data_IF_610046728334
#
_entry.id   IF_610046728334
#
_cell.length_a   1.000
_cell.length_b   1.000
_cell.length_c   1.000
_cell.angle_alpha   90.00
_cell.angle_beta   90.00
_cell.angle_gamma   90.00
#
_symmetry.space_group_name_H-M   'P 1'
#
loop_
_entity.id
_entity.type
_entity.pdbx_description
1 polymer ?
#
# COMPACT_ATOMS: atom_id res chain seq x y z
N UNK A 1 -28.20 5.84 -45.42
CA UNK A 1 -27.09 6.16 -45.04
C UNK A 1 -26.70 6.33 -43.57
N UNK A 2 -26.81 5.42 -42.80
CA UNK A 2 -26.16 6.35 -41.22
C UNK A 2 -24.48 6.50 -41.21
N UNK A 3 -24.45 7.69 -41.14
CA UNK A 3 -23.11 8.27 -40.94
C UNK A 3 -23.09 8.09 -39.34
N UNK A 4 -22.71 7.08 -39.22
CA UNK A 4 -22.25 6.99 -37.72
C UNK A 4 -20.89 7.50 -37.21
N UNK A 5 -21.08 8.57 -36.59
CA UNK A 5 -20.03 9.83 -35.68
C UNK A 5 -19.29 8.54 -34.96
N UNK A 6 -17.93 8.35 -35.89
CA UNK A 6 -17.11 7.99 -35.10
C UNK A 6 -16.38 8.53 -34.24
N UNK A 7 -16.21 8.11 -33.00
CA UNK A 7 -15.94 9.15 -31.71
C UNK A 7 -14.70 8.36 -31.66
N UNK A 8 -13.73 9.64 -32.42
CA UNK A 8 -12.14 9.28 -32.75
C UNK A 8 -11.95 9.77 -31.51
N UNK A 9 -11.40 9.13 -30.63
CA UNK A 9 -11.07 8.78 -29.14
C UNK A 9 -9.49 8.95 -29.32
N UNK A 10 -8.45 9.88 -29.27
CA UNK A 10 -7.32 10.16 -29.24
C UNK A 10 -6.29 8.78 -28.56
N UNK A 11 -5.80 7.81 -29.49
CA UNK A 11 -5.37 6.46 -29.10
C UNK A 11 -3.87 6.97 -29.01
N UNK A 12 -3.08 6.57 -27.86
CA UNK A 12 -1.72 7.45 -27.92
C UNK A 12 -0.88 5.52 -27.33
N UNK A 13 0.10 5.43 -27.82
CA UNK A 13 0.55 4.15 -28.64
C UNK A 13 2.34 4.35 -27.71
N UNK A 14 2.73 3.56 -27.13
CA UNK A 14 4.21 3.62 -26.88
C UNK A 14 4.91 3.02 -28.04
N UNK A 15 5.59 4.05 -28.67
CA UNK A 15 6.47 3.51 -30.01
C UNK A 15 8.14 3.57 -29.82
N UNK A 16 8.70 4.11 -29.12
CA UNK A 16 10.25 3.33 -27.92
C UNK A 16 10.29 4.56 -26.60
N UNK A 17 10.81 3.42 -25.61
CA UNK A 17 11.22 3.88 -24.66
C UNK A 17 12.68 3.67 -24.35
N UNK A 18 13.48 4.79 -24.30
CA UNK A 18 14.39 4.83 -24.18
C UNK A 18 15.40 4.91 -22.80
N UNK A 19 16.06 3.77 -22.17
CA UNK A 19 16.66 4.36 -20.78
C UNK A 19 18.29 4.56 -20.90
N UNK A 20 19.12 5.40 -20.27
CA UNK A 20 20.26 5.50 -20.00
C UNK A 20 20.08 5.17 -18.37
N UNK A 21 21.30 4.71 -18.21
CA UNK A 21 21.91 4.20 -16.78
C UNK A 21 20.84 3.98 -15.56
N UNK A 22 19.85 3.42 -15.82
CA UNK A 22 19.18 2.96 -14.95
C UNK A 22 18.60 1.89 -14.43
N UNK A 23 18.97 1.50 -13.48
CA UNK A 23 18.82 -0.09 -12.06
C UNK A 23 20.03 -0.49 -13.09
N UNK A 24 19.97 -1.84 -13.51
CA UNK A 24 20.30 -2.73 -13.96
C UNK A 24 21.51 -2.70 -15.62
N UNK A 25 20.31 -1.59 -16.28
CA UNK A 25 20.75 -1.31 -17.83
C UNK A 25 22.09 -0.20 -17.44
N UNK A 26 22.95 -0.72 -17.81
CA UNK A 26 24.03 0.16 -17.73
C UNK A 26 24.55 0.48 -19.32
N UNK A 27 24.57 2.15 -19.62
CA UNK A 27 24.43 2.88 -20.93
C UNK A 27 23.11 3.03 -21.38
N UNK A 28 23.33 3.27 -22.73
CA UNK A 28 22.02 3.21 -23.32
C UNK A 28 21.18 1.87 -24.60
N UNK A 29 19.83 2.09 -24.14
CA UNK A 29 19.20 0.96 -24.11
C UNK A 29 17.62 1.30 -24.80
N UNK A 30 17.28 1.03 -25.82
CA UNK A 30 15.74 1.06 -26.46
C UNK A 30 14.73 0.10 -26.69
N UNK A 31 13.48 0.18 -26.14
CA UNK A 31 13.07 -1.33 -26.59
C UNK A 31 11.52 -0.42 -27.39
N UNK A 32 11.12 -0.80 -28.42
CA UNK A 32 10.26 -1.08 -29.12
C UNK A 32 9.17 -1.77 -29.32
N UNK A 33 8.25 -1.42 -28.36
CA UNK A 33 6.73 -2.33 -28.55
C UNK A 33 6.08 -2.30 -29.96
N UNK A 34 5.45 -3.33 -30.37
CA UNK A 34 4.31 -3.75 -31.25
C UNK A 34 3.53 -2.04 -31.37
N UNK A 35 3.85 -2.07 -33.10
CA UNK A 35 2.54 -0.99 -32.95
C UNK A 35 1.82 -1.13 -34.42
N UNK A 36 1.53 -2.81 -34.54
CA UNK A 36 0.42 -3.49 -35.28
C UNK A 36 -0.71 -3.28 -34.71
N UNK A 37 -1.61 -2.86 -35.37
CA UNK A 37 -3.28 -2.80 -34.84
C UNK A 37 -3.28 -4.18 -34.69
N UNK A 38 -2.65 -5.12 -35.29
CA UNK A 38 -3.93 -6.64 -35.66
C UNK A 38 -2.72 -7.36 -34.37
N UNK A 39 -1.48 -6.86 -34.33
CA UNK A 39 -1.03 -7.69 -32.64
C UNK A 39 -0.32 -6.70 -32.23
N UNK A 40 -1.14 -5.86 -31.34
CA UNK A 40 -0.74 -4.61 -30.11
C UNK A 40 0.21 -5.30 -29.19
N UNK A 41 0.49 -6.51 -29.01
CA UNK A 41 0.88 -6.72 -27.49
C UNK A 41 2.49 -7.11 -27.78
N UNK A 42 3.21 -7.23 -27.10
CA UNK A 42 4.32 -7.34 -26.99
C UNK A 42 4.82 -7.99 -25.57
N UNK A 43 5.32 -9.07 -25.82
CA UNK A 43 5.84 -9.94 -24.57
C UNK A 43 7.80 -9.59 -24.15
N UNK A 44 7.59 -9.48 -22.89
CA UNK A 44 8.68 -9.21 -22.57
C UNK A 44 9.16 -10.52 -21.71
N UNK A 45 9.81 -10.92 -22.04
CA UNK A 45 10.39 -12.76 -21.43
C UNK A 45 11.82 -12.67 -21.23
N UNK A 46 12.19 -12.85 -20.31
CA UNK A 46 13.95 -13.32 -19.78
C UNK A 46 13.36 -14.03 -18.38
N UNK A 47 14.51 -14.79 -18.00
CA UNK A 47 14.93 -15.03 -16.41
C UNK A 47 15.05 -13.79 -15.28
N UNK A 48 14.10 -14.51 -14.44
CA UNK A 48 14.62 -13.72 -12.87
C UNK A 48 15.73 -12.97 -12.70
N UNK A 49 15.91 -11.82 -12.32
CA UNK A 49 16.43 -10.43 -12.17
C UNK A 49 16.97 -9.91 -13.94
N UNK A 50 16.84 -10.54 -15.06
CA UNK A 50 16.78 -10.00 -16.05
C UNK A 50 16.35 -8.51 -16.49
N UNK A 51 16.15 -7.45 -15.64
CA UNK A 51 15.84 -6.37 -15.45
C UNK A 51 13.95 -5.86 -15.84
N UNK A 52 13.16 -7.13 -15.85
CA UNK A 52 11.73 -6.86 -16.37
C UNK A 52 11.53 -6.03 -15.68
N UNK A 53 11.16 -6.13 -14.57
CA UNK A 53 11.02 -4.92 -13.39
C UNK A 53 11.44 -3.70 -13.15
N UNK A 54 12.44 -3.50 -13.71
CA UNK A 54 13.42 -2.74 -14.26
C UNK A 54 13.05 -1.18 -14.97
N UNK A 55 12.36 -1.96 -15.68
CA UNK A 55 11.99 -1.22 -17.23
C UNK A 55 10.14 -0.84 -16.70
N UNK A 56 9.13 -1.68 -16.37
CA UNK A 56 8.07 -0.84 -15.56
C UNK A 56 8.54 -0.32 -14.91
N UNK A 57 9.69 -0.13 -13.67
CA UNK A 57 9.78 0.89 -12.76
C UNK A 57 10.43 2.41 -13.18
N UNK A 58 10.73 2.13 -15.13
CA UNK A 58 11.28 3.47 -15.30
C UNK A 58 9.73 3.81 -15.99
N UNK A 59 8.87 3.22 -16.25
CA UNK A 59 7.78 3.98 -16.74
C UNK A 59 6.73 4.52 -15.51
N UNK A 60 6.99 3.98 -14.32
CA UNK A 60 6.39 4.42 -13.19
C UNK A 60 6.60 6.03 -12.44
N UNK A 61 8.52 6.01 -12.96
CA UNK A 61 9.30 6.97 -12.65
C UNK A 61 9.17 7.96 -13.19
N UNK A 62 8.39 7.66 -14.78
CA UNK A 62 8.33 8.76 -15.93
C UNK A 62 6.59 9.34 -15.89
N UNK A 63 5.85 8.43 -15.69
CA UNK A 63 4.28 8.75 -16.11
C UNK A 63 3.06 8.76 -15.11
N UNK A 64 3.61 7.95 -13.48
CA UNK A 64 2.96 8.69 -12.77
C UNK A 64 3.15 9.50 -11.62
N UNK A 65 2.35 9.85 -10.57
CA UNK A 65 2.90 10.94 -9.88
C UNK A 65 4.02 10.54 -8.85
N UNK A 66 4.51 11.63 -8.28
CA UNK A 66 5.61 11.40 -7.41
C UNK A 66 5.43 11.32 -6.13
N UNK A 67 6.28 9.84 -5.68
CA UNK A 67 5.76 9.18 -4.62
C UNK A 67 5.43 7.68 -4.69
N UNK A 68 5.02 7.39 -5.83
CA UNK A 68 3.92 6.45 -6.54
C UNK A 68 5.43 5.25 -6.35
N UNK A 69 4.50 4.30 -5.16
CA UNK A 69 5.71 3.06 -5.45
C UNK A 69 6.22 2.32 -6.18
N UNK A 70 7.41 1.81 -6.45
CA UNK A 70 7.75 1.06 -7.52
C UNK A 70 7.44 -0.42 -7.33
N UNK A 71 7.75 -0.80 -8.52
CA UNK A 71 6.95 -2.40 -8.62
C UNK A 71 7.34 -3.46 -7.23
N UNK A 72 6.44 -3.99 -6.44
CA UNK A 72 6.90 -4.81 -5.02
C UNK A 72 7.18 -6.28 -5.57
N UNK A 73 7.14 -6.68 -6.82
CA UNK A 73 7.27 -8.07 -7.10
C UNK A 73 8.49 -8.50 -7.15
N UNK A 74 9.75 -7.44 -6.40
CA UNK A 74 11.11 -7.84 -6.31
C UNK A 74 11.58 -7.41 -4.81
N UNK A 75 10.90 -7.88 -3.88
CA UNK A 75 11.23 -7.89 -2.66
C UNK A 75 12.54 -8.87 -2.36
N UNK A 76 13.41 -8.05 -2.50
CA UNK A 76 14.97 -8.01 -1.99
C UNK A 76 15.18 -7.18 -1.03
N UNK A 77 14.57 -7.11 0.04
CA UNK A 77 14.95 -6.33 1.08
C UNK A 77 14.78 -4.73 0.92
N UNK A 78 14.49 -4.61 2.64
CA UNK A 78 14.15 -3.15 2.81
C UNK A 78 15.12 -1.80 1.84
N UNK A 79 15.59 -1.80 0.77
CA UNK A 79 16.68 -1.29 -0.24
C UNK A 79 15.18 -0.07 -0.49
N UNK A 80 14.64 1.07 0.18
CA UNK A 80 13.99 2.39 -1.05
C UNK A 80 14.60 2.81 -2.28
N UNK A 81 13.50 1.88 -3.10
CA UNK A 81 13.56 2.05 -4.54
C UNK A 81 13.37 3.38 -4.70
N UNK A 82 14.32 4.13 -5.91
CA UNK A 82 13.95 5.52 -5.78
C UNK A 82 14.97 6.03 -7.18
N UNK A 83 14.61 6.86 -7.53
CA UNK A 83 15.26 7.89 -8.37
C UNK A 83 17.07 7.57 -8.49
N UNK A 84 17.61 7.74 -7.36
CA UNK A 84 18.89 7.85 -6.64
C UNK A 84 19.48 6.61 -6.74
N UNK A 85 18.65 5.26 -6.11
CA UNK A 85 19.07 3.97 -6.39
C UNK A 85 19.37 3.34 -7.54
N UNK A 86 18.32 3.78 -8.53
CA UNK A 86 18.43 3.09 -9.90
C UNK A 86 19.13 3.94 -10.44
N UNK A 87 19.49 5.18 -10.70
CA UNK A 87 20.72 5.96 -11.35
C UNK A 87 21.75 5.56 -10.92
N UNK A 88 21.96 5.43 -9.79
CA UNK A 88 23.30 4.64 -8.95
C UNK A 88 23.38 3.11 -9.73
N UNK A 89 22.33 2.23 -9.72
CA UNK A 89 22.01 0.96 -10.21
C UNK A 89 22.11 0.14 -8.57
N UNK A 90 21.97 -0.13 -7.81
CA UNK A 90 21.53 -0.58 -6.51
C UNK A 90 21.52 -2.18 -6.86
N UNK A 91 22.62 -2.75 -6.56
CA UNK A 91 22.92 -4.23 -7.10
C UNK A 91 22.35 -5.26 -5.67
N UNK A 92 22.77 -4.68 -4.18
CA UNK A 92 22.89 -4.99 -2.92
C UNK A 92 23.35 -4.61 -1.70
N UNK A 93 23.45 -5.08 -0.85
CA UNK A 93 23.84 -4.09 0.54
C UNK A 93 24.48 -5.14 1.18
N UNK A 94 25.67 -4.30 1.83
CA UNK A 94 27.12 -5.41 2.27
C UNK A 94 26.95 -5.14 3.42
N UNK A 95 27.07 -6.22 4.55
CA UNK A 95 26.96 -5.72 5.81
C UNK A 95 28.32 -5.80 6.44
N UNK A 96 28.62 -4.30 6.37
CA UNK A 96 29.87 -3.86 7.11
C UNK A 96 29.89 -3.75 8.73
N UNK A 97 30.76 -3.47 9.36
CA UNK A 97 31.70 -3.47 10.49
C UNK A 97 30.94 -1.89 11.16
N UNK A 98 30.46 -1.15 10.15
CA UNK A 98 29.50 0.54 10.37
C UNK A 98 28.39 0.29 10.02
N UNK A 99 27.49 -1.04 9.95
CA UNK A 99 26.25 -1.37 9.50
C UNK A 99 25.94 -1.54 7.93
N UNK A 100 24.54 -1.96 7.69
CA UNK A 100 24.23 -2.33 6.13
C UNK A 100 24.91 -0.68 4.98
N UNK A 101 25.79 -1.23 3.95
CA UNK A 101 26.08 -0.49 3.06
C UNK A 101 25.91 -0.27 1.63
N UNK A 102 25.04 0.36 0.93
CA UNK A 102 24.53 0.15 -0.48
C UNK A 102 25.66 0.11 -1.52
N UNK A 103 25.66 -1.32 -2.39
CA UNK A 103 26.34 -1.35 -3.21
C UNK A 103 25.65 -0.92 -4.54
N UNK A 104 26.50 -0.22 -5.25
CA UNK A 104 25.92 0.43 -6.50
C UNK A 104 27.27 0.30 -8.01
N UNK A 105 26.77 -0.03 -9.11
CA UNK A 105 27.35 -0.31 -10.02
C UNK A 105 28.01 0.92 -10.54
N UNK A 106 27.32 1.89 -10.24
CA UNK A 106 27.78 3.59 -10.97
C UNK A 106 28.02 4.92 -10.19
N UNK A 107 28.96 5.66 -10.38
CA UNK A 107 29.18 6.83 -9.59
C UNK A 107 30.54 6.84 -8.94
N UNK A 108 31.85 5.80 -8.92
CA UNK A 108 32.87 5.97 -8.67
C UNK A 108 33.41 4.69 -10.32
N UNK A 109 34.63 4.92 -10.11
CA UNK A 109 35.66 4.94 -11.29
C UNK A 109 36.30 3.62 -10.44
N UNK A 110 37.37 2.29 -11.46
CA UNK A 110 37.55 1.52 -11.34
C UNK A 110 38.67 1.64 -9.74
N UNK A 111 39.02 2.92 -9.61
CA UNK A 111 40.03 3.40 -8.77
C UNK A 111 39.22 3.71 -7.80
N UNK A 112 38.16 3.69 -7.48
CA UNK A 112 37.11 3.52 -6.32
C UNK A 112 36.92 5.44 -6.38
N UNK A 113 37.23 6.27 -6.99
CA UNK A 113 37.13 7.73 -7.35
C UNK A 113 35.52 8.32 -7.34
N UNK A 114 35.38 9.20 -6.73
CA UNK A 114 33.38 9.62 -7.01
C UNK A 114 33.72 10.05 -8.34
N UNK A 115 32.64 9.91 -9.76
CA UNK A 115 32.21 10.19 -10.66
C UNK A 115 31.17 10.81 -10.90
N UNK A 116 30.47 12.25 -11.34
CA UNK A 116 29.36 12.75 -12.10
C UNK A 116 29.01 11.43 -13.11
N UNK A 117 27.28 11.10 -12.63
CA UNK A 117 26.85 9.98 -13.24
C UNK A 117 25.68 11.01 -13.71
N UNK A 118 25.06 10.75 -15.01
CA UNK A 118 23.56 10.92 -15.71
C UNK A 118 22.62 9.80 -15.97
N UNK A 119 21.61 9.71 -16.27
CA UNK A 119 20.71 8.92 -16.64
C UNK A 119 19.49 9.58 -17.16
N UNK A 120 18.78 8.88 -17.97
CA UNK A 120 17.71 9.35 -18.64
C UNK A 120 16.29 8.33 -19.47
N UNK A 121 15.15 8.51 -18.89
CA UNK A 121 13.92 7.79 -19.07
C UNK A 121 13.17 8.54 -20.09
N UNK A 122 13.06 8.07 -21.36
CA UNK A 122 12.58 8.83 -22.41
C UNK A 122 11.40 7.90 -23.09
N UNK A 123 10.40 8.30 -23.02
CA UNK A 123 9.05 7.87 -23.60
C UNK A 123 8.77 8.54 -24.88
N UNK A 124 8.52 7.93 -26.23
CA UNK A 124 7.68 8.85 -27.35
C UNK A 124 6.68 7.59 -27.42
N UNK A 125 5.66 8.26 -27.25
CA UNK A 125 4.15 8.05 -27.97
C UNK A 125 3.80 8.67 -29.04
N UNK A 126 2.66 7.69 -29.79
CA UNK A 126 2.46 8.11 -31.03
C UNK A 126 0.94 8.03 -30.75
N UNK A 127 0.58 9.25 -31.64
CA UNK A 127 -0.69 9.14 -31.66
C UNK A 127 -1.40 8.65 -33.07
N UNK A 128 -2.59 7.59 -32.68
CA UNK A 128 -3.05 6.85 -33.92
C UNK A 128 -3.76 7.29 -34.38
N UNK A 129 -4.51 9.14 -34.25
CA UNK A 129 -6.03 9.05 -34.73
C UNK A 129 -5.29 11.05 -35.98
N UNK A 130 -4.20 11.16 -35.64
CA UNK A 130 -3.28 12.18 -36.10
C UNK A 130 -2.19 12.05 -36.73
N UNK A 131 -1.21 10.80 -36.23
CA UNK A 131 0.16 10.62 -36.00
C UNK A 131 1.06 11.18 -35.93
N UNK A 132 0.93 12.23 -34.65
CA UNK A 132 1.88 12.84 -33.60
C UNK A 132 2.48 12.42 -32.85
N UNK A 133 3.30 12.88 -32.63
CA UNK A 133 4.13 12.61 -31.35
C UNK A 133 4.23 13.01 -30.31
N UNK A 134 4.34 12.78 -29.42
CA UNK A 134 4.91 13.13 -27.71
C UNK A 134 5.99 12.34 -27.11
N UNK A 135 7.04 12.78 -27.28
CA UNK A 135 8.38 12.51 -26.36
C UNK A 135 8.15 12.58 -25.01
N UNK A 136 8.10 12.22 -23.57
CA UNK A 136 8.22 12.34 -22.17
C UNK A 136 9.85 11.94 -22.07
N UNK A 137 10.33 13.06 -21.13
CA UNK A 137 11.34 12.68 -20.92
C UNK A 137 11.88 13.11 -19.47
N UNK A 138 12.18 12.66 -18.61
CA UNK A 138 13.12 12.45 -17.30
C UNK A 138 14.73 11.98 -17.55
N UNK A 139 15.36 13.57 -17.04
CA UNK A 139 16.71 13.48 -17.22
C UNK A 139 16.87 13.52 -15.24
N UNK A 140 17.78 12.49 -15.20
CA UNK A 140 19.03 12.35 -14.04
C UNK A 140 20.29 13.11 -13.89
N UNK A 141 20.78 13.88 -13.11
CA UNK A 141 22.10 14.03 -12.67
C UNK A 141 22.19 14.05 -11.71
N UNK A 142 23.77 13.48 -10.97
CA UNK A 142 24.17 13.25 -9.62
C UNK A 142 25.96 13.71 -10.06
N UNK A 143 26.22 14.80 -9.66
CA UNK A 143 27.30 15.50 -9.33
C UNK A 143 28.42 13.95 -8.23
N UNK A 144 29.32 14.00 -8.22
CA UNK A 144 30.61 13.31 -8.34
C UNK A 144 30.67 13.35 -6.51
N UNK A 145 30.52 12.63 -5.72
CA UNK A 145 30.62 12.31 -4.38
C UNK A 145 29.16 12.70 -3.84
N UNK A 146 27.94 13.53 -4.56
CA UNK A 146 26.53 13.92 -4.23
C UNK A 146 25.83 12.57 -3.42
N UNK A 147 24.83 12.93 -2.24
CA UNK A 147 24.14 11.90 -1.46
C UNK A 147 22.80 12.22 -2.66
N UNK A 148 21.66 11.36 -2.14
CA UNK A 148 20.33 11.49 -2.54
C UNK A 148 19.70 13.09 -2.82
N UNK A 149 20.02 13.86 -2.06
CA UNK A 149 19.70 15.47 -2.13
C UNK A 149 20.03 15.74 -3.07
N UNK A 150 21.41 15.60 -3.71
CA UNK A 150 22.29 16.48 -4.88
C UNK A 150 21.48 15.95 -5.69
N UNK A 151 20.38 14.77 -5.93
CA UNK A 151 20.24 14.17 -7.36
C UNK A 151 19.07 15.52 -7.89
N UNK A 152 19.82 15.76 -9.14
CA UNK A 152 18.60 16.65 -10.04
C UNK A 152 18.25 15.79 -10.96
N UNK A 153 16.83 16.82 -11.35
CA UNK A 153 15.91 16.10 -11.92
C UNK A 153 15.50 17.27 -12.73
N UNK A 154 15.76 16.79 -14.34
CA UNK A 154 14.75 17.55 -15.49
C UNK A 154 14.09 17.11 -16.09
N UNK A 155 13.03 17.44 -16.45
CA UNK A 155 11.77 16.88 -17.18
C UNK A 155 11.15 17.80 -18.53
N UNK A 156 11.09 17.10 -19.21
CA UNK A 156 10.94 17.70 -20.54
C UNK A 156 9.69 16.89 -21.76
N UNK A 157 9.02 17.55 -22.16
CA UNK A 157 8.36 17.02 -23.22
C UNK A 157 8.19 18.02 -24.59
N UNK A 158 8.12 16.76 -25.66
CA UNK A 158 8.73 17.33 -26.94
C UNK A 158 7.88 16.67 -27.85
N UNK A 159 7.14 17.28 -28.99
CA UNK A 159 6.35 16.98 -30.15
C UNK A 159 7.13 16.02 -31.17
N UNK A 160 8.39 15.42 -31.29
CA UNK A 160 9.36 15.19 -31.53
C UNK A 160 9.72 13.85 -30.37
N UNK A 161 10.42 13.05 -31.53
CA UNK A 161 11.57 11.90 -31.05
C UNK A 161 12.86 12.57 -30.05
N UNK A 162 12.85 12.57 -28.78
CA UNK A 162 14.10 13.02 -28.15
C UNK A 162 15.14 11.73 -28.31
N UNK A 163 16.47 12.37 -28.52
CA UNK A 163 17.45 11.28 -28.72
C UNK A 163 18.31 11.22 -27.23
N UNK A 164 18.47 10.95 -26.18
CA UNK A 164 18.97 11.08 -24.45
C UNK A 164 20.42 11.01 -24.73
N UNK A 165 21.25 10.01 -25.83
CA UNK A 165 22.44 10.11 -26.07
C UNK A 165 23.14 11.53 -26.31
N UNK A 166 22.50 11.95 -26.43
CA UNK A 166 22.83 13.93 -26.99
C UNK A 166 23.14 14.76 -25.60
N UNK A 167 22.71 14.06 -24.80
CA UNK A 167 23.38 14.69 -23.48
C UNK A 167 24.31 14.09 -23.04
N UNK A 168 24.91 13.35 -23.33
CA UNK A 168 26.57 13.19 -23.05
C UNK A 168 27.38 13.12 -23.11
N UNK A 169 27.76 14.38 -24.24
CA UNK A 169 28.65 15.39 -24.58
C UNK A 169 28.19 16.67 -23.02
N UNK A 170 27.58 16.59 -22.28
CA UNK A 170 27.41 17.29 -21.11
C UNK A 170 27.72 16.38 -20.18
N UNK A 171 27.89 15.63 -19.94
CA UNK A 171 28.40 14.28 -18.36
C UNK A 171 28.66 15.27 -17.65
N UNK A 172 29.83 16.29 -17.95
CA UNK A 172 30.87 16.72 -17.19
C UNK A 172 30.02 18.12 -16.41
N UNK A 173 28.99 18.48 -16.64
CA UNK A 173 28.22 19.74 -16.37
C UNK A 173 26.87 19.35 -16.07
N UNK A 174 26.45 19.88 -14.98
CA UNK A 174 25.44 20.07 -13.97
C UNK A 174 23.89 20.54 -15.47
N UNK A 175 22.86 19.34 -15.19
CA UNK A 175 21.66 19.42 -16.06
C UNK A 175 20.63 20.54 -15.20
N UNK A 176 20.99 21.22 -16.56
CA UNK A 176 20.00 22.73 -16.44
C UNK A 176 18.66 22.59 -17.65
N UNK A 177 17.90 23.53 -17.08
CA UNK A 177 16.72 23.40 -17.94
C UNK A 177 16.84 24.19 -19.27
N UNK A 178 18.09 25.26 -19.06
CA UNK A 178 18.38 26.29 -20.69
C UNK A 178 19.11 25.39 -21.28
N UNK A 179 19.77 24.26 -20.51
CA UNK A 179 21.05 22.89 -21.72
C UNK A 179 19.58 21.83 -22.12
N UNK A 180 18.49 22.07 -21.50
CA UNK A 180 17.63 20.80 -22.32
C UNK A 180 17.09 21.56 -23.05
N UNK A 181 16.46 22.58 -23.15
CA UNK A 181 16.43 23.93 -24.20
C UNK A 181 17.21 24.18 -25.58
N UNK A 182 18.53 23.95 -25.03
CA UNK A 182 19.68 24.57 -26.04
C UNK A 182 19.74 23.04 -27.09
N UNK A 183 19.67 21.73 -25.95
CA UNK A 183 20.21 20.43 -26.70
C UNK A 183 18.47 20.21 -27.14
N UNK A 184 17.34 20.61 -27.18
CA UNK A 184 16.34 20.50 -27.69
C UNK A 184 15.35 21.26 -28.15
N UNK A 185 15.60 22.18 -29.07
CA UNK A 185 15.64 23.09 -29.56
C UNK A 185 13.68 23.09 -29.77
N UNK A 186 13.16 23.85 -29.38
CA UNK A 186 11.37 24.16 -29.10
C UNK A 186 10.80 22.98 -28.12
N UNK A 187 11.73 22.02 -27.68
CA UNK A 187 10.84 21.45 -26.56
C UNK A 187 10.24 22.05 -25.04
N UNK A 188 9.77 21.53 -24.37
CA UNK A 188 8.85 22.53 -23.27
C UNK A 188 9.66 21.41 -21.81
N UNK A 189 10.18 22.62 -21.39
CA UNK A 189 10.45 22.01 -19.82
C UNK A 189 10.23 22.46 -18.96
N UNK A 190 9.86 21.62 -17.81
CA UNK A 190 9.07 21.86 -16.53
C UNK A 190 9.73 22.37 -15.36
N UNK A 191 9.04 22.86 -14.44
CA UNK A 191 9.85 23.50 -13.42
C UNK A 191 9.98 22.14 -12.60
N UNK A 192 8.95 21.42 -11.84
CA UNK A 192 8.89 20.04 -10.99
C UNK A 192 7.89 18.80 -12.09
N UNK A 193 8.01 17.81 -11.59
CA UNK A 193 7.27 16.45 -11.52
C UNK A 193 5.61 16.81 -11.88
N UNK A 194 5.74 17.38 -11.11
CA UNK A 194 3.76 17.90 -10.87
C UNK A 194 2.79 18.49 -12.40
N UNK A 195 3.96 19.85 -12.78
CA UNK A 195 3.52 20.56 -13.34
C UNK A 195 3.66 19.78 -15.00
N UNK A 196 5.01 18.81 -14.78
CA UNK A 196 5.20 17.58 -16.12
C UNK A 196 4.48 16.65 -16.26
N UNK A 197 3.82 16.12 -15.18
CA UNK A 197 2.56 15.04 -14.95
C UNK A 197 1.72 15.75 -15.47
N UNK A 198 0.75 16.62 -15.64
CA UNK A 198 -0.51 17.99 -15.55
C UNK A 198 -0.24 18.14 -16.63
N UNK A 199 0.60 18.41 -17.45
CA UNK A 199 0.90 18.44 -19.18
C UNK A 199 1.05 17.02 -20.09
N UNK A 200 1.08 15.92 -19.42
CA UNK A 200 1.16 14.88 -20.23
C UNK A 200 -0.40 14.09 -19.82
N UNK A 201 -0.63 14.48 -19.07
CA UNK A 201 -2.02 13.43 -18.49
C UNK A 201 -2.91 14.56 -19.60
N UNK A 202 -3.07 15.90 -19.61
CA UNK A 202 -3.68 16.55 -20.51
C UNK A 202 -3.57 16.43 -21.44
N UNK A 203 -2.07 16.25 -22.61
CA UNK A 203 -1.98 15.81 -24.15
C UNK A 203 -2.36 14.52 -24.40
N UNK A 204 -2.25 13.43 -22.69
CA UNK A 204 -2.66 12.22 -23.54
C UNK A 204 -4.31 11.74 -23.03
N UNK A 205 -5.38 12.96 -22.40
CA UNK A 205 -6.42 12.64 -22.28
C UNK A 205 -6.97 11.59 -20.56
N UNK A 206 -5.42 11.19 -19.89
CA UNK A 206 -5.18 10.68 -19.12
C UNK A 206 -5.95 11.45 -17.59
N UNK A 207 -6.45 10.75 -16.90
CA UNK A 207 -6.91 11.20 -15.64
C UNK A 207 -5.91 10.44 -14.34
N UNK A 208 -5.69 11.26 -13.38
CA UNK A 208 -5.03 10.94 -11.94
C UNK A 208 -5.63 9.50 -11.61
N UNK A 209 -6.72 9.47 -11.78
CA UNK A 209 -7.66 7.72 -11.38
C UNK A 209 -7.10 6.83 -12.48
N UNK A 210 -7.03 7.28 -13.65
CA UNK A 210 -6.74 6.34 -14.89
C UNK A 210 -5.19 5.80 -14.71
N UNK A 211 -4.19 6.46 -14.33
CA UNK A 211 -2.84 6.62 -13.67
C UNK A 211 -2.78 5.41 -12.74
N UNK A 212 -3.59 6.00 -11.86
CA UNK A 212 -3.86 5.01 -10.19
C UNK A 212 -4.03 3.48 -10.55
N UNK A 213 -4.98 3.50 -11.42
CA UNK A 213 -5.63 2.32 -11.93
C UNK A 213 -4.44 1.63 -12.78
N UNK A 214 -3.59 2.19 -13.59
CA UNK A 214 -2.80 1.64 -14.52
C UNK A 214 -1.55 0.86 -13.68
N UNK A 215 -1.00 1.58 -12.58
CA UNK A 215 -0.29 1.31 -11.38
C UNK A 215 -0.69 -0.01 -10.50
N UNK A 216 -1.93 -0.12 -10.83
CA UNK A 216 -2.43 -1.32 -9.96
C UNK A 216 -2.23 -2.47 -10.28
N UNK A 217 -2.63 -1.91 -11.86
CA UNK A 217 -2.28 -3.55 -12.77
C UNK A 217 -1.10 -4.00 -13.11
N UNK A 218 0.32 -2.78 -13.17
CA UNK A 218 1.59 -3.01 -13.03
C UNK A 218 2.18 -3.45 -11.93
N UNK A 219 1.52 -3.26 -10.35
CA UNK A 219 1.30 -3.72 -9.05
C UNK A 219 1.69 -5.35 -9.36
N UNK A 220 2.35 -6.17 -8.12
CA UNK A 220 1.46 -7.16 -7.82
C UNK A 220 0.01 -7.56 -7.20
N UNK A 221 -0.58 -6.59 -7.32
CA UNK A 221 -1.62 -6.67 -6.49
C UNK A 221 -2.66 -6.45 -7.95
N UNK A 222 -2.72 -7.03 -9.14
CA UNK A 222 -3.49 -6.68 -10.44
C UNK A 222 -4.86 -7.77 -9.90
N UNK A 223 -6.26 -6.72 -10.06
CA UNK A 223 -7.89 -7.23 -9.98
C UNK A 223 -7.73 -8.44 -10.78
N UNK A 224 -8.05 -9.25 -10.20
CA UNK A 224 -7.98 -10.85 -10.58
C UNK A 224 -9.07 -10.85 -11.88
N UNK A 225 -10.05 -10.26 -12.47
CA UNK A 225 -10.96 -9.54 -13.13
C UNK A 225 -10.79 -8.94 -14.41
N UNK A 226 -10.51 -9.44 -15.35
CA UNK A 226 -10.64 -8.05 -16.39
C UNK A 226 -11.58 -7.07 -16.37
N UNK A 227 -12.83 -7.76 -16.60
CA UNK A 227 -13.99 -6.97 -15.91
C UNK A 227 -13.56 -5.42 -14.93
N UNK A 228 -13.26 -6.11 -13.86
CA UNK A 228 -13.11 -5.02 -12.21
C UNK A 228 -11.62 -3.56 -12.86
N UNK A 229 -10.70 -4.42 -13.98
CA UNK A 229 -10.24 -3.60 -14.62
C UNK A 229 -10.60 -2.44 -15.63
N UNK A 230 -11.81 -2.87 -16.27
CA UNK A 230 -12.39 -1.99 -17.03
C UNK A 230 -13.43 -1.29 -16.41
N UNK A 231 -14.40 -1.81 -15.56
CA UNK A 231 -15.60 -1.19 -14.60
C UNK A 231 -15.12 0.42 -13.84
N UNK A 232 -13.31 -0.25 -12.94
CA UNK A 232 -13.10 1.03 -12.24
C UNK A 232 -12.23 1.57 -12.86
N UNK A 233 -11.97 1.84 -13.83
CA UNK A 233 -10.55 2.51 -14.46
C UNK A 233 -10.27 2.95 -15.91
N UNK A 234 -11.05 2.50 -16.81
CA UNK A 234 -10.56 2.63 -18.46
C UNK A 234 -11.89 3.48 -19.29
N UNK A 235 -12.75 2.28 -18.11
CA UNK A 235 -14.55 3.61 -18.31
C UNK A 235 -14.67 5.12 -17.73
N UNK A 236 -14.68 6.00 -18.66
CA UNK A 236 -15.38 7.21 -17.41
C UNK A 236 -16.74 6.70 -17.10
N UNK A 237 -16.99 7.02 -15.31
CA UNK A 237 -18.56 6.21 -15.17
C UNK A 237 -19.64 6.95 -15.31
N UNK A 238 -20.40 6.42 -16.42
CA UNK A 238 -21.41 7.47 -16.91
C UNK A 238 -22.19 8.71 -16.36
N UNK A 239 -22.59 9.39 -16.15
CA UNK A 239 -23.54 10.18 -15.22
C UNK A 239 -24.75 9.44 -15.13
N UNK A 240 -25.37 9.07 -15.61
CA UNK A 240 -26.52 8.06 -15.20
C UNK A 240 -26.07 7.04 -14.23
N UNK A 241 -24.89 6.20 -14.30
CA UNK A 241 -24.49 6.05 -13.30
C UNK A 241 -23.94 6.17 -12.17
N UNK A 242 -23.42 7.43 -12.46
CA UNK A 242 -23.34 8.44 -10.80
C UNK A 242 -24.60 8.80 -10.13
N UNK A 243 -25.58 9.05 -11.08
CA UNK A 243 -26.89 9.34 -10.46
C UNK A 243 -27.45 8.21 -9.59
N UNK A 244 -27.67 7.23 -10.82
CA UNK A 244 -28.15 5.94 -9.86
C UNK A 244 -27.21 5.10 -8.64
N UNK A 245 -26.20 5.91 -8.46
CA UNK A 245 -25.53 5.31 -7.06
C UNK A 245 -25.78 6.37 -6.03
N UNK A 246 -26.10 7.81 -6.43
CA UNK A 246 -26.50 8.52 -5.35
C UNK A 246 -28.36 8.53 -5.33
N UNK A 247 -29.05 7.68 -6.43
CA UNK A 247 -30.04 7.78 -5.73
C UNK A 247 -30.15 6.46 -4.71
N UNK A 248 -29.34 5.43 -4.70
CA UNK A 248 -29.50 4.38 -4.06
C UNK A 248 -28.81 4.88 -2.73
N UNK A 249 -28.12 5.88 -2.58
CA UNK A 249 -27.28 6.45 -1.29
C UNK A 249 -28.59 6.58 -0.53
N UNK A 250 -29.10 7.57 -1.31
CA UNK A 250 -30.17 8.25 -0.71
C UNK A 250 -31.53 7.16 -0.68
N UNK A 251 -31.72 6.39 -1.24
CA UNK A 251 -33.08 5.31 -0.66
C UNK A 251 -32.34 4.41 0.72
N UNK A 252 -31.07 4.17 0.55
CA UNK A 252 -30.59 3.74 1.59
C UNK A 252 -30.57 4.52 3.01
N UNK A 253 -30.23 5.86 2.65
CA UNK A 253 -30.69 6.93 4.06
C UNK A 253 -31.70 7.24 4.43
N UNK A 254 -32.64 7.34 3.39
CA UNK A 254 -33.92 7.43 4.04
C UNK A 254 -35.04 6.09 4.47
N UNK A 255 -34.11 5.11 3.89
CA UNK A 255 -34.63 3.87 4.46
C UNK A 255 -34.27 3.27 5.88
N UNK A 256 -33.09 3.98 5.96
CA UNK A 256 -32.50 4.00 7.86
C UNK A 256 -33.25 4.66 8.31
N UNK A 257 -33.35 5.71 8.06
CA UNK A 257 -34.14 6.85 8.66
C UNK A 257 -35.54 6.65 8.90
N UNK A 258 -36.45 5.94 8.11
CA UNK A 258 -37.81 5.13 8.25
C UNK A 258 -37.76 4.18 9.64
N UNK A 259 -36.93 3.64 9.45
CA UNK A 259 -36.92 2.05 10.20
C UNK A 259 -36.14 2.92 11.73
N UNK A 260 -35.51 3.80 11.33
CA UNK A 260 -35.03 4.89 13.22
C UNK A 260 -36.26 5.10 13.38
N UNK A 261 -37.53 5.97 12.60
CA UNK A 261 -38.43 6.50 12.98
C UNK A 261 -39.53 5.05 13.46
N UNK A 262 -39.57 4.23 12.91
CA UNK A 262 -40.29 3.05 13.09
C UNK A 262 -39.92 2.32 14.86
N UNK A 263 -38.50 2.63 14.91
CA UNK A 263 -37.82 1.86 16.20
C UNK A 263 -38.38 3.35 17.16
N UNK A 264 -38.58 4.34 16.97
CA UNK A 264 -39.09 5.58 18.17
C UNK A 264 -40.12 5.36 18.11
N UNK A 265 -41.00 5.08 17.17
CA UNK A 265 -42.65 5.01 17.34
C UNK A 265 -42.96 3.62 18.21
N UNK A 266 -41.93 2.42 18.04
CA UNK A 266 -42.40 1.21 19.34
C UNK A 266 -41.94 1.97 20.30
N UNK A 267 -40.74 2.13 20.67
CA UNK A 267 -40.58 2.97 21.71
C UNK A 267 -41.30 3.92 22.70
N UNK A 268 -42.08 4.72 21.63
CA UNK A 268 -43.09 5.57 22.52
C UNK A 268 -44.23 5.01 22.56
N UNK A 269 -44.85 4.16 21.69
CA UNK A 269 -45.61 2.75 22.53
C UNK A 269 -45.27 2.12 23.74
N UNK A 270 -44.83 1.72 24.09
CA UNK A 270 -43.95 0.95 24.18
C UNK A 270 -43.55 1.61 26.20
N UNK A 271 -43.19 2.82 25.83
CA UNK A 271 -42.97 4.09 27.05
C UNK A 271 -44.31 4.31 27.80
N UNK A 272 -45.80 5.03 26.83
CA UNK A 272 -46.55 5.04 26.48
C UNK A 272 -47.39 3.53 27.96
N UNK A 273 -47.05 2.35 27.72
CA UNK A 273 -47.48 1.58 27.88
C UNK A 273 -47.01 1.35 29.09
N UNK A 274 -45.56 1.66 29.48
CA UNK A 274 -44.97 1.46 30.74
C UNK A 274 -45.50 2.89 32.21
N UNK A 275 -45.68 3.74 31.21
CA UNK A 275 -46.83 5.23 31.89
C UNK A 275 -47.81 4.77 32.46
N UNK A 276 -48.49 3.55 31.33
CA UNK A 276 -49.68 3.46 32.24
C UNK A 276 -49.88 2.46 32.97
N UNK A 277 -48.92 1.26 32.83
CA UNK A 277 -48.67 0.62 34.04
C UNK A 277 -48.19 1.32 35.53
N UNK A 278 -47.39 1.82 35.43
CA UNK A 278 -46.68 2.91 36.45
C UNK A 278 -47.86 3.54 37.34
N UNK A 279 -49.02 4.25 36.84
CA UNK A 279 -49.89 5.01 37.01
C UNK A 279 -50.97 4.14 37.84
N UNK A 280 -50.96 2.80 37.27
CA UNK A 280 -52.01 1.61 38.01
C UNK A 280 -50.78 1.20 39.33
N UNK A 281 -49.87 0.73 38.94
CA UNK A 281 -48.73 0.29 40.08
C UNK A 281 -48.83 1.57 41.17
N UNK A 282 -48.65 2.72 41.06
CA UNK A 282 -48.38 3.66 41.80
C UNK A 282 -49.61 3.97 42.64
N UNK A 283 -50.90 3.53 41.63
CA UNK A 283 -52.01 3.13 42.93
C UNK A 283 -52.14 2.40 43.85
N UNK A 284 -52.22 1.24 43.16
CA UNK A 284 -51.83 0.28 44.00
C UNK A 284 -50.69 0.32 45.28
N UNK A 285 -49.39 0.36 44.97
CA UNK A 285 -48.22 0.92 45.78
C UNK A 285 -49.18 2.00 46.93
N UNK A 286 -50.19 2.57 46.79
CA UNK A 286 -50.49 4.02 47.77
C UNK A 286 -51.56 2.82 48.53
N UNK A 287 -52.10 2.60 48.37
CA UNK A 287 -53.03 1.62 48.90
C UNK A 287 -52.48 0.66 49.78
N UNK A 288 -51.43 -0.01 49.37
CA UNK A 288 -50.94 -0.71 49.99
C UNK A 288 -50.16 -0.32 50.91
N UNK A 289 -49.40 0.95 50.92
CA UNK A 289 -48.95 2.03 51.57
C UNK A 289 -49.91 2.26 52.96
N UNK A 290 -51.13 2.16 52.47
CA UNK A 290 -51.97 2.28 53.87
C UNK A 290 -52.16 1.14 54.97
N UNK A 291 -51.78 -0.07 53.85
CA UNK A 291 -51.97 -0.99 54.60
C UNK A 291 -51.50 -2.23 55.24
N UNK A 292 -49.67 -1.75 54.70
CA UNK A 292 -48.10 -2.39 55.36
C UNK A 292 -46.87 -1.44 56.03
N UNK A 293 -46.75 -1.73 57.03
CA UNK A 293 -45.53 -0.63 57.68
C UNK A 293 -44.30 -0.69 56.99
N UNK A 294 -43.88 -1.60 55.85
CA UNK A 294 -43.14 -1.97 55.18
C UNK A 294 -43.46 -1.15 53.76
N UNK A 295 -42.42 -0.62 53.65
CA UNK A 295 -42.08 0.31 52.04
C UNK A 295 -41.36 -0.36 51.54
N UNK A 296 -41.94 -1.52 50.28
CA UNK A 296 -40.66 -2.07 49.47
C UNK A 296 -40.25 -1.04 48.49
N UNK A 297 -40.50 0.11 47.91
CA UNK A 297 -40.11 1.12 47.16
C UNK A 297 -39.32 1.87 47.60
N UNK A 298 -38.40 1.46 48.82
CA UNK A 298 -38.08 2.45 49.60
C UNK A 298 -36.40 2.36 48.53
N UNK A 299 -35.62 3.50 48.10
CA UNK A 299 -34.88 3.81 47.72
C UNK A 299 -33.28 2.59 47.55
N UNK A 300 -32.99 2.12 46.46
CA UNK A 300 -31.81 1.22 47.11
C UNK A 300 -30.40 1.36 48.06
N UNK A 301 -30.38 0.94 48.87
CA UNK A 301 -29.23 1.05 50.25
C UNK A 301 -29.64 1.15 51.11
N UNK A 302 -31.33 1.43 51.58
CA UNK A 302 -31.70 1.26 52.95
C UNK A 302 -32.38 0.17 53.42
N UNK A 303 -32.62 -0.56 52.33
CA UNK A 303 -33.95 -1.88 52.82
C UNK A 303 -32.56 -2.96 52.74
N UNK A 304 -34.11 -4.30 53.79
CA UNK A 304 -33.08 -5.38 54.46
C UNK A 304 -32.80 -6.13 52.94
N UNK A 305 -33.51 -6.25 51.75
CA UNK A 305 -33.45 -6.37 50.36
C UNK A 305 -31.94 -6.24 49.88
N UNK A 306 -32.03 -4.92 49.79
CA UNK A 306 -30.73 -4.44 48.88
C UNK A 306 -29.78 -4.61 48.99
N UNK A 307 -29.62 -5.00 50.75
CA UNK A 307 -28.21 -5.21 51.90
C UNK A 307 -27.80 -6.73 51.52
N UNK A 308 -29.30 -7.38 50.99
CA UNK A 308 -28.63 -9.08 50.91
C UNK A 308 -28.51 -8.97 48.89
N UNK A 309 -29.20 -8.49 48.51
CA UNK A 309 -28.36 -8.30 46.73
C UNK A 309 -27.23 -7.92 47.00
N UNK A 310 -26.81 -6.73 47.46
CA UNK A 310 -24.86 -6.57 47.01
C UNK A 310 -24.26 -7.80 48.20
N UNK A 311 -24.76 -8.33 49.30
CA UNK A 311 -24.10 -9.32 49.76
C UNK A 311 -23.72 -10.32 48.84
N UNK A 312 -25.07 -10.86 48.51
CA UNK A 312 -24.81 -12.39 47.02
C UNK A 312 -24.03 -11.67 46.06
N UNK A 313 -24.12 -10.81 45.22
CA UNK A 313 -23.32 -10.59 44.32
C UNK A 313 -21.86 -10.35 45.09
N UNK A 314 -21.80 -9.45 45.84
CA UNK A 314 -20.38 -9.81 46.76
C UNK A 314 -19.69 -10.76 46.82
N UNK A 315 -20.91 -12.07 47.07
CA UNK A 315 -20.39 -13.65 47.82
C UNK A 315 -19.94 -14.00 46.00
N UNK A 316 -20.60 -13.64 45.58
CA UNK A 316 -20.28 -14.32 43.74
C UNK A 316 -19.13 -13.42 42.76
N UNK A 317 -18.71 -12.73 43.26
CA UNK A 317 -17.49 -12.13 42.61
C UNK A 317 -16.04 -12.54 43.33
N UNK A 318 -16.57 -12.32 44.49
CA UNK A 318 -15.35 -13.25 45.64
C UNK A 318 -14.83 -14.93 45.40
N UNK A 319 -16.09 -15.71 45.06
CA UNK A 319 -15.96 -16.75 44.79
C UNK A 319 -15.00 -17.09 43.35
N UNK A 320 -15.41 -16.13 42.14
CA UNK A 320 -14.97 -16.14 40.67
C UNK A 320 -13.37 -15.12 41.00
N UNK A 321 -12.98 -14.37 42.00
CA UNK A 321 -11.69 -14.04 41.53
C UNK A 321 -10.79 -14.74 41.84
N UNK A 322 -10.53 -15.51 42.50
CA UNK A 322 -9.20 -16.82 42.50
C UNK A 322 -9.05 -17.63 41.45
N UNK A 323 -10.38 -18.07 40.59
CA UNK A 323 -10.42 -18.63 39.24
C UNK A 323 -9.84 -17.66 37.72
N UNK A 324 -10.07 -16.37 37.81
CA UNK A 324 -9.61 -15.31 37.34
C UNK A 324 -7.94 -15.56 37.74
N UNK A 325 -7.69 -15.03 38.53
CA UNK A 325 -6.41 -14.83 39.18
C UNK A 325 -5.39 -16.09 38.60
N UNK A 326 -5.82 -17.42 38.69
CA UNK A 326 -5.28 -18.55 38.59
C UNK A 326 -5.18 -18.40 36.83
N UNK A 327 -6.20 -18.55 36.11
CA UNK A 327 -6.56 -17.99 34.86
C UNK A 327 -4.85 -17.00 34.29
N UNK A 328 -5.25 -15.90 35.05
CA UNK A 328 -4.50 -14.68 34.72
C UNK A 328 -2.75 -15.03 35.10
N UNK A 329 -2.47 -15.91 36.19
CA UNK A 329 -0.79 -16.59 36.21
C UNK A 329 -0.56 -17.55 35.32
N UNK A 330 -1.24 -18.19 34.68
CA UNK A 330 -1.15 -19.24 34.21
C UNK A 330 -0.82 -18.48 32.40
N UNK A 331 -1.27 -17.94 32.12
CA UNK A 331 -0.99 -17.06 30.98
C UNK A 331 -0.26 -16.05 31.39
N UNK A 332 0.65 -15.51 32.43
CA UNK A 332 1.29 -14.90 32.66
C UNK A 332 2.81 -15.91 32.55
N UNK A 333 2.83 -17.16 33.02
CA UNK A 333 3.43 -17.66 33.40
C UNK A 333 3.70 -18.76 31.77
N UNK A 334 2.81 -18.66 31.04
CA UNK A 334 3.17 -19.36 29.71
C UNK A 334 4.06 -18.50 28.61
N UNK A 335 3.71 -17.11 28.72
CA UNK A 335 4.15 -15.65 28.28
C UNK A 335 5.87 -15.75 28.62
N UNK A 336 6.40 -16.06 29.90
CA UNK A 336 7.40 -16.28 30.20
C UNK A 336 8.34 -17.30 29.76
N UNK A 337 7.62 -18.75 29.88
CA UNK A 337 8.20 -19.46 29.06
C UNK A 337 8.64 -19.67 27.64
N UNK A 338 7.60 -18.58 26.88
CA UNK A 338 7.73 -18.63 25.10
C UNK A 338 8.98 -17.64 25.30
N UNK A 339 9.04 -16.76 25.95
CA UNK A 339 10.22 -15.29 26.34
C UNK A 339 11.67 -16.19 26.10
N UNK A 340 11.81 -17.12 27.42
CA UNK A 340 12.85 -18.04 27.56
C UNK A 340 12.84 -18.72 26.24
N UNK A 341 12.39 -19.45 25.56
CA UNK A 341 12.48 -20.34 24.73
C UNK A 341 13.15 -19.14 23.10
N UNK A 342 12.32 -17.76 23.11
CA UNK A 342 13.08 -17.02 22.23
C UNK A 342 14.24 -16.98 22.67
N UNK A 343 14.46 -16.16 23.89
CA UNK A 343 15.86 -16.20 24.47
C UNK A 343 17.24 -17.45 23.91
N UNK A 344 17.02 -18.65 24.46
CA UNK A 344 17.33 -19.63 23.59
C UNK A 344 17.46 -20.29 22.37
N UNK A 345 16.62 -19.48 21.89
CA UNK A 345 16.88 -19.62 19.95
C UNK A 345 17.78 -18.68 19.80
N UNK A 346 17.61 -17.64 19.67
CA UNK A 346 18.24 -16.83 19.69
C UNK A 346 20.10 -17.00 19.92
N UNK A 347 20.25 -17.38 21.18
CA UNK A 347 21.54 -17.87 21.24
C UNK A 347 22.04 -19.14 20.25
N UNK A 348 21.04 -20.10 20.18
CA UNK A 348 21.36 -21.25 19.58
C UNK A 348 21.94 -20.76 17.84
N UNK A 349 21.22 -19.58 17.71
CA UNK A 349 21.50 -18.76 15.86
C UNK A 349 22.66 -18.33 16.22
N UNK A 350 22.70 -17.32 17.55
CA UNK A 350 24.67 -16.62 17.57
C UNK A 350 25.56 -18.00 17.59
N UNK A 351 25.24 -18.92 18.00
CA UNK A 351 26.14 -20.03 18.26
C UNK A 351 26.82 -20.43 16.91
N UNK A 352 25.36 -21.36 16.00
CA UNK A 352 25.46 -21.67 14.71
C UNK A 352 26.16 -20.79 13.72
N UNK A 353 26.01 -18.95 14.02
CA UNK A 353 26.36 -18.08 12.72
C UNK A 353 28.08 -17.95 13.38
N UNK A 354 28.70 -18.41 14.77
CA UNK A 354 29.51 -18.27 14.93
C UNK A 354 30.84 -19.32 14.50
N UNK A 355 30.20 -20.47 14.45
CA UNK A 355 30.02 -21.86 13.88
C UNK A 355 30.53 -21.52 12.49
N UNK A 356 29.39 -21.51 11.37
CA UNK A 356 29.59 -20.74 10.41
C UNK A 356 30.66 -19.56 9.64
N UNK A 357 30.84 -19.05 10.50
CA UNK A 357 32.03 -17.89 10.34
C UNK A 357 33.48 -18.33 10.67
N UNK A 358 33.42 -19.14 11.13
CA UNK A 358 34.73 -20.34 11.70
C UNK A 358 35.34 -21.21 10.67
N UNK A 359 34.31 -21.73 9.57
CA UNK A 359 34.40 -22.41 8.90
C UNK A 359 34.92 -21.68 6.89
N UNK A 360 36.14 -22.31 6.97
CA UNK A 360 36.84 -21.71 5.35
C UNK A 360 36.04 -22.18 3.99
N UNK A 361 35.13 -21.32 3.38
CA UNK A 361 34.03 -21.44 2.91
C UNK A 361 32.94 -21.01 2.96
N UNK A 362 32.53 -20.22 4.18
CA UNK A 362 31.65 -19.55 4.79
C UNK A 362 30.85 -18.61 3.61
N UNK A 363 31.78 -17.67 3.26
CA UNK A 363 31.24 -17.08 2.22
C UNK A 363 30.83 -17.56 1.43
N UNK A 364 30.81 -18.68 1.05
CA UNK A 364 30.15 -19.27 -0.57
C UNK A 364 28.83 -20.20 -0.28
N UNK A 365 28.32 -20.33 1.23
CA UNK A 365 27.58 -20.62 1.70
C UNK A 365 26.34 -19.62 1.68
N UNK A 366 27.17 -18.54 2.47
CA UNK A 366 26.16 -17.51 2.65
C UNK A 366 25.35 -16.74 0.77
N UNK A 367 26.35 -16.87 -0.02
CA UNK A 367 25.71 -16.82 -1.40
C UNK A 367 24.32 -17.14 -1.76
N UNK A 368 24.69 -18.85 -1.40
CA UNK A 368 23.32 -19.76 -2.00
C UNK A 368 22.14 -20.01 -0.95
N UNK A 369 22.65 -19.57 0.46
CA UNK A 369 22.00 -19.46 1.74
C UNK A 369 20.95 -18.97 1.87
N UNK A 370 21.28 -17.41 1.13
CA UNK A 370 20.34 -16.52 1.35
C UNK A 370 19.16 -15.87 0.58
N UNK A 371 18.81 -17.22 -0.68
CA UNK A 371 17.14 -17.60 -1.18
C UNK A 371 16.83 -18.40 -0.25
N UNK A 372 17.68 -19.48 0.17
CA UNK A 372 16.59 -20.24 1.03
C UNK A 372 16.21 -19.86 2.80
N UNK A 373 16.97 -18.51 2.83
CA UNK A 373 16.36 -18.01 4.42
C UNK A 373 15.35 -16.89 4.51
N UNK A 374 15.20 -16.59 3.03
CA UNK A 374 14.14 -15.78 3.11
C UNK A 374 12.73 -16.52 2.95
N UNK A 375 12.97 -17.64 2.52
CA UNK A 375 11.69 -18.69 2.72
C UNK A 375 11.18 -19.38 3.94
N UNK A 376 12.39 -19.95 4.56
CA UNK A 376 12.06 -20.31 6.39
C UNK A 376 11.54 -19.33 7.19
N UNK A 377 12.47 -17.89 7.05
CA UNK A 377 11.99 -17.04 7.74
C UNK A 377 10.40 -16.34 7.72
N UNK A 378 10.12 -16.26 6.42
CA UNK A 378 8.64 -16.34 6.11
C UNK A 378 7.75 -17.31 6.43
N UNK A 379 8.14 -18.54 6.37
CA UNK A 379 7.29 -19.95 6.90
C UNK A 379 7.30 -19.29 8.40
N UNK A 380 8.00 -19.44 8.58
CA UNK A 380 8.01 -19.23 10.45
C UNK A 380 7.55 -18.62 11.02
N UNK A 381 7.52 -16.87 10.47
CA UNK A 381 6.74 -15.48 10.85
C UNK A 381 5.35 -15.97 10.64
N UNK A 382 5.12 -17.05 9.65
CA UNK A 382 3.91 -16.66 9.16
C UNK A 382 2.47 -17.70 9.90
N UNK A 383 3.72 -18.69 10.49
CA UNK A 383 3.25 -19.92 11.55
C UNK A 383 3.54 -19.42 12.32
N UNK A 384 3.74 -18.33 13.18
CA UNK A 384 3.71 -17.71 15.00
C UNK A 384 2.81 -16.62 14.47
N UNK A 385 2.66 -15.78 13.40
CA UNK A 385 1.19 -15.11 12.98
C UNK A 385 -0.09 -15.86 13.22
N UNK A 386 -0.42 -16.95 12.74
CA UNK A 386 -1.38 -17.91 12.67
C UNK A 386 -1.76 -17.98 14.46
N UNK A 387 -1.06 -18.49 15.12
CA UNK A 387 -0.77 -19.02 16.24
C UNK A 387 -1.18 -18.31 17.45
N UNK A 388 -1.17 -16.52 16.80
CA UNK A 388 -1.16 -15.86 17.97
C UNK A 388 -2.08 -14.94 17.84
N UNK A 389 -2.82 -15.56 16.82
CA UNK A 389 -3.83 -14.85 16.26
C UNK A 389 -5.21 -15.58 16.75
N UNK A 390 -5.22 -16.92 16.59
CA UNK A 390 -6.33 -17.90 17.15
C UNK A 390 -6.83 -18.17 18.82
N UNK A 391 -6.63 -17.50 19.84
CA UNK A 391 -6.59 -16.70 20.97
C UNK A 391 -7.50 -16.33 21.45
N UNK A 392 -7.25 -14.76 20.50
CA UNK A 392 -8.18 -13.87 20.34
C UNK A 392 -9.58 -13.77 19.12
N UNK A 393 -9.32 -14.78 18.54
CA UNK A 393 -10.53 -14.93 17.70
C UNK A 393 -11.52 -16.05 18.55
N UNK A 394 -10.82 -16.81 18.94
CA UNK A 394 -11.63 -17.59 20.91
C UNK A 394 -12.30 -16.96 21.47
N UNK A 395 -11.72 -15.94 22.15
CA UNK A 395 -12.09 -14.76 22.90
C UNK A 395 -13.53 -14.02 22.44
N UNK A 396 -12.94 -13.63 21.16
CA UNK A 396 -14.05 -12.41 20.36
C UNK A 396 -15.45 -13.57 20.34
N UNK A 397 -15.49 -15.02 20.06
CA UNK A 397 -16.35 -16.05 19.73
C UNK A 397 -16.97 -16.13 21.05
N UNK A 398 -16.73 -16.58 22.06
CA UNK A 398 -17.01 -16.91 23.25
C UNK A 398 -17.81 -15.50 23.91
N UNK A 399 -17.19 -14.47 24.18
CA UNK A 399 -17.97 -13.09 23.99
C UNK A 399 -19.05 -12.58 23.41
N UNK A 400 -19.12 -13.10 21.85
CA UNK A 400 -20.29 -13.20 21.29
C UNK A 400 -21.56 -14.25 21.68
N UNK A 401 -20.58 -15.58 21.75
CA UNK A 401 -21.64 -16.47 22.50
C UNK A 401 -22.32 -16.20 23.58
N UNK A 402 -22.44 -15.64 24.44
CA UNK A 402 -22.34 -15.21 25.87
C UNK A 402 -23.56 -14.03 25.55
N UNK A 403 -23.76 -12.50 24.91
CA UNK A 403 -24.52 -11.92 24.58
C UNK A 403 -25.38 -12.35 23.80
N UNK A 404 -25.48 -13.54 23.23
CA UNK A 404 -26.79 -13.89 22.52
C UNK A 404 -27.37 -15.20 23.10
N UNK A 405 -27.20 -15.32 24.51
CA UNK A 405 -27.75 -16.21 25.66
C UNK A 405 -28.79 -15.60 26.54
N UNK A 406 -28.55 -14.38 26.07
CA UNK A 406 -28.72 -13.66 27.66
C UNK A 406 -29.78 -12.29 27.13
N UNK A 407 -30.15 -12.30 26.07
CA UNK A 407 -31.89 -12.08 25.25
C UNK A 407 -32.25 -12.87 25.37
#
# INVERSE_FOLDING_TARGET
>A
MEDGMKIVSDRWMLQSRQIVNWGSYGGYHVFRPSMDDAMPVTLLAGASESGKSTLVDAQISLLYPSGTPYNKASNSGRSERNDYTYLRGMIGISDGENGETPIFLRGRDADGTPQNIWGAIVDTYANRSDGGLLSCAKFLYLTAGDGPDGLRRQYVTWNQTIDPRLMDRHRDTSFTRGLMEQTYPGCTTHVNAQAFHASIWQDMGLSAEACRLLHKIQSADAPSKLDDIFKQGVLDVPESIRLARETVDDYNRFSENFHSMEDKMERVAILQDIQARYGEYAKQASERREYTPIDPDREQGETTLAAWTWSRMASEVRAGLPSAQRKAKESQDAIDRSQQRIDELDTQIEAVKERMNGIDGGSLLERTGGERRGDIVRNSRGHIRMDAEQPLRCLQRQLLGDRIRSE
#
